data_IF_783253156123
#
_entry.id   IF_783253156123
#
_cell.length_a   1.000
_cell.length_b   1.000
_cell.length_c   1.000
_cell.angle_alpha   90.00
_cell.angle_beta   90.00
_cell.angle_gamma   90.00
#
_symmetry.space_group_name_H-M   'P 1'
#
loop_
_entity.id
_entity.type
_entity.pdbx_description
1 polymer ?
#
# COMPACT_ATOMS: atom_id res chain seq x y z
N UNK A 1 22.01 5.32 4.90
CA UNK A 1 20.46 5.12 4.49
C UNK A 1 19.68 5.49 5.15
N UNK A 2 18.20 5.79 3.84
CA UNK A 2 17.26 6.56 4.36
C UNK A 2 16.50 5.88 4.53
N UNK A 3 15.78 6.22 5.72
CA UNK A 3 14.73 4.90 6.07
C UNK A 3 13.44 5.73 6.55
N UNK A 4 12.47 5.43 5.92
CA UNK A 4 11.28 5.82 6.23
C UNK A 4 10.04 5.40 7.22
N UNK A 5 9.48 5.39 7.44
CA UNK A 5 8.32 4.88 8.03
C UNK A 5 9.14 3.03 8.11
N UNK A 6 9.70 3.28 8.28
CA UNK A 6 10.50 1.82 8.65
C UNK A 6 10.79 1.10 7.45
N UNK A 7 10.66 1.81 6.32
CA UNK A 7 10.87 0.90 4.91
C UNK A 7 12.71 1.99 4.82
N UNK A 8 13.48 0.93 4.43
CA UNK A 8 14.84 1.23 4.09
C UNK A 8 14.51 1.89 2.23
N UNK A 9 15.21 3.02 1.73
CA UNK A 9 14.54 3.56 0.80
C UNK A 9 16.10 2.97 -0.05
N UNK A 10 15.82 3.06 -1.15
CA UNK A 10 17.09 2.33 -2.61
C UNK A 10 18.04 3.49 -2.60
N UNK A 11 18.88 3.33 -2.29
CA UNK A 11 20.42 4.31 -2.04
C UNK A 11 19.87 5.36 -3.83
N UNK A 12 19.90 4.59 -5.09
CA UNK A 12 20.26 5.11 -6.74
C UNK A 12 18.92 5.51 -7.03
N UNK A 13 17.44 5.42 -6.79
CA UNK A 13 16.66 5.65 -7.22
C UNK A 13 16.10 7.38 -6.52
N UNK A 14 15.63 8.02 -7.32
CA UNK A 14 14.99 9.56 -7.14
C UNK A 14 14.40 9.70 -5.88
N UNK A 15 14.18 10.41 -5.33
CA UNK A 15 13.61 10.06 -3.92
C UNK A 15 12.00 10.32 -4.07
N UNK A 16 11.39 10.96 -5.57
CA UNK A 16 10.02 10.86 -5.74
C UNK A 16 9.91 9.21 -6.01
N UNK A 17 10.49 8.59 -6.44
CA UNK A 17 10.53 7.29 -7.06
C UNK A 17 10.91 6.61 -5.76
N UNK A 18 11.40 6.76 -4.72
CA UNK A 18 11.92 5.63 -3.43
C UNK A 18 10.81 5.76 -2.44
N UNK A 19 10.10 6.95 -2.78
CA UNK A 19 9.00 6.99 -1.50
C UNK A 19 7.86 6.38 -1.79
N UNK A 20 7.68 5.80 -3.04
CA UNK A 20 6.54 4.80 -3.69
C UNK A 20 6.97 3.72 -3.26
N UNK A 21 7.87 3.53 -2.34
CA UNK A 21 8.73 1.58 -1.64
C UNK A 21 7.54 1.63 -0.46
N UNK A 22 7.26 3.06 0.21
CA UNK A 22 6.47 2.77 1.40
C UNK A 22 5.12 2.43 1.11
N UNK A 23 4.58 1.75 1.96
CA UNK A 23 2.97 1.31 1.62
C UNK A 23 2.08 2.46 2.17
N UNK A 24 1.15 2.99 0.86
CA UNK A 24 0.17 3.89 1.35
C UNK A 24 0.77 5.39 0.69
N UNK A 25 1.95 5.43 0.06
CA UNK A 25 2.75 6.08 -1.01
C UNK A 25 2.57 5.51 -1.80
N UNK A 26 1.71 6.46 -2.80
CA UNK A 26 1.71 6.26 -4.42
C UNK A 26 2.70 7.58 -5.37
N UNK A 27 2.77 7.48 -6.12
CA UNK A 27 3.72 8.72 -7.07
C UNK A 27 3.06 9.86 -7.02
N UNK A 28 2.04 10.42 -6.70
CA UNK A 28 1.02 11.24 -6.86
C UNK A 28 1.25 12.16 -5.70
N UNK A 29 1.00 11.13 -4.24
CA UNK A 29 1.19 11.70 -2.85
C UNK A 29 3.09 11.71 -2.90
N UNK A 30 3.54 11.27 -3.43
CA UNK A 30 5.32 11.36 -3.05
C UNK A 30 5.72 12.97 -3.81
N UNK A 31 4.59 13.06 -4.77
CA UNK A 31 5.31 14.84 -5.69
C UNK A 31 4.75 15.34 -4.48
N UNK A 32 3.83 15.13 -3.87
CA UNK A 32 3.00 16.07 -2.91
C UNK A 32 4.00 16.41 -2.08
N UNK A 33 4.35 15.74 -1.22
CA UNK A 33 5.08 15.61 0.30
C UNK A 33 6.49 16.59 -0.42
N UNK A 34 7.09 16.51 -1.38
CA UNK A 34 8.17 16.81 -1.76
C UNK A 34 7.93 18.37 -2.48
N UNK A 35 6.96 18.94 -2.63
CA UNK A 35 6.17 20.11 -2.89
C UNK A 35 6.28 20.72 -1.63
N UNK A 36 5.46 20.25 -0.12
CA UNK A 36 5.01 20.76 1.14
C UNK A 36 6.75 20.83 1.18
N UNK A 37 8.32 19.83 1.35
CA UNK A 37 9.01 20.39 1.97
C UNK A 37 10.02 20.83 1.01
N UNK A 38 9.66 21.52 -0.27
CA UNK A 38 10.40 22.26 -0.96
C UNK A 38 12.29 21.35 -1.38
N UNK A 39 11.81 19.94 -1.14
CA UNK A 39 13.14 19.04 -1.83
C UNK A 39 12.60 18.91 -3.29
N UNK A 40 13.79 19.13 -4.14
CA UNK A 40 14.15 18.52 -5.77
C UNK A 40 13.76 17.21 -5.46
N UNK A 41 12.89 16.82 -6.02
CA UNK A 41 12.01 15.91 -6.63
C UNK A 41 13.46 14.64 -7.77
N UNK A 42 14.12 15.28 -8.06
CA UNK A 42 15.15 14.83 -8.82
C UNK A 42 16.65 13.84 -7.83
N UNK A 43 16.50 14.29 -6.71
CA UNK A 43 17.68 13.90 -6.26
C UNK A 43 17.61 12.83 -5.54
N UNK A 44 18.88 12.14 -5.92
CA UNK A 44 18.79 10.56 -5.31
C UNK A 44 19.09 10.24 -3.69
N UNK A 45 18.52 9.47 -3.48
CA UNK A 45 18.30 9.11 -1.54
C UNK A 45 19.66 9.08 -1.34
N UNK A 46 20.74 8.76 -2.00
CA UNK A 46 22.12 8.73 -1.37
C UNK A 46 22.36 9.81 -1.11
N UNK A 47 22.05 10.97 -2.31
CA UNK A 47 22.29 12.37 -1.73
C UNK A 47 21.40 13.49 -0.64
N UNK A 48 20.60 12.82 -0.15
CA UNK A 48 19.40 13.41 0.44
C UNK A 48 20.14 13.97 2.00
N UNK A 49 20.42 15.02 2.29
CA UNK A 49 20.32 15.44 3.69
C UNK A 49 19.54 15.30 4.98
N UNK A 50 20.13 14.78 5.74
CA UNK A 50 19.86 14.47 7.25
C UNK A 50 18.20 14.88 7.19
N UNK A 51 18.25 16.98 7.09
CA UNK A 51 17.29 17.73 7.47
C UNK A 51 16.13 17.41 6.23
N UNK A 52 16.96 17.34 4.76
CA UNK A 52 15.76 16.69 4.43
C UNK A 52 14.88 15.75 4.50
N UNK A 53 15.14 14.22 5.01
CA UNK A 53 15.13 13.19 5.29
C UNK A 53 13.85 13.50 6.60
N UNK A 54 14.48 14.16 7.41
CA UNK A 54 13.82 14.53 8.76
C UNK A 54 12.33 15.26 8.78
N UNK A 55 12.25 16.09 7.67
CA UNK A 55 10.85 16.97 7.20
C UNK A 55 10.51 16.24 6.35
N UNK A 56 10.49 15.40 5.25
CA UNK A 56 9.73 14.11 4.86
C UNK A 56 8.75 13.44 5.78
N UNK A 57 9.95 12.67 7.27
CA UNK A 57 10.11 12.04 7.97
C UNK A 57 8.26 12.44 8.77
N UNK A 58 8.46 13.59 8.99
CA UNK A 58 7.88 14.46 9.56
C UNK A 58 6.43 14.83 9.37
N UNK A 59 6.47 14.99 7.98
CA UNK A 59 5.60 15.24 6.77
C UNK A 59 4.06 14.00 6.88
N UNK A 60 5.02 13.05 6.51
CA UNK A 60 4.73 11.63 6.66
C UNK A 60 3.69 11.58 7.82
N UNK A 61 4.70 11.20 8.74
CA UNK A 61 3.75 11.42 10.28
C UNK A 61 2.41 12.02 10.80
N UNK A 62 2.60 12.96 9.71
CA UNK A 62 1.87 14.31 10.81
C UNK A 62 0.46 14.03 10.05
N UNK A 63 0.53 13.93 8.74
CA UNK A 63 -0.40 13.93 7.58
C UNK A 63 -0.90 12.91 6.63
N UNK A 64 -0.26 11.64 7.11
CA UNK A 64 -0.41 10.26 5.55
C UNK A 64 -0.39 9.40 7.10
N UNK A 65 -1.32 8.21 6.63
CA UNK A 65 -1.12 6.71 7.31
C UNK A 65 -0.89 6.04 6.29
N UNK A 66 0.15 4.97 6.93
CA UNK A 66 1.18 4.40 5.69
C UNK A 66 1.82 2.94 6.46
N UNK A 67 2.26 1.91 6.10
CA UNK A 67 2.76 0.71 6.36
C UNK A 67 1.51 -0.12 7.55
N UNK A 68 2.68 -0.62 8.55
CA UNK A 68 1.41 -0.90 9.26
C UNK A 68 0.17 -0.23 9.91
N UNK A 69 0.37 1.16 9.83
CA UNK A 69 -1.02 2.08 10.58
C UNK A 69 -1.89 1.68 9.34
N UNK A 70 -1.99 1.92 7.92
CA UNK A 70 -2.80 1.75 7.09
C UNK A 70 -3.02 0.63 6.98
N UNK A 71 -2.12 -0.34 6.80
CA UNK A 71 -2.76 -2.18 7.05
C UNK A 71 -3.57 -1.96 7.96
N UNK A 72 -3.29 -1.99 8.69
CA UNK A 72 -4.49 -2.22 10.14
C UNK A 72 -5.56 -1.33 10.05
N UNK A 73 -5.87 -0.03 9.15
CA UNK A 73 -6.80 0.55 8.72
C UNK A 73 -7.30 -0.15 8.07
N UNK A 74 -6.93 -0.90 7.08
CA UNK A 74 -7.62 -1.78 5.70
C UNK A 74 -8.34 -2.64 6.63
N UNK A 75 -7.61 -3.15 7.32
CA UNK A 75 -8.05 -4.63 8.00
C UNK A 75 -9.59 -4.31 9.34
N UNK A 76 -9.13 -3.20 9.48
CA UNK A 76 -10.35 -2.54 10.64
C UNK A 76 -11.61 -2.44 9.45
N UNK A 77 -11.29 -1.74 8.33
CA UNK A 77 -12.63 -1.17 7.49
C UNK A 77 -12.80 -2.40 7.02
N UNK A 78 -12.26 -3.55 6.46
CA UNK A 78 -12.93 -4.72 6.27
C UNK A 78 -13.36 -5.67 7.72
N UNK A 79 -13.27 -5.82 8.11
CA UNK A 79 -13.81 -5.96 10.06
C UNK A 79 -14.96 -6.03 9.81
N UNK A 80 -15.45 -4.44 9.86
CA UNK A 80 -16.48 -3.91 9.64
C UNK A 80 -17.29 -3.96 8.87
N UNK A 81 -16.99 -4.22 7.51
CA UNK A 81 -18.06 -3.87 6.25
C UNK A 81 -18.52 -5.46 6.48
N UNK A 82 -17.36 -6.86 7.10
CA UNK A 82 -18.10 -8.07 7.34
C UNK A 82 -19.02 -7.95 9.18
N UNK A 83 -18.93 -7.12 9.70
CA UNK A 83 -19.69 -7.09 10.75
C UNK A 83 -21.05 -6.70 10.50
N UNK A 84 -21.39 -5.54 9.84
CA UNK A 84 -22.20 -5.14 9.48
C UNK A 84 -22.93 -5.93 8.28
N UNK A 85 -22.84 -6.71 7.56
CA UNK A 85 -23.18 -7.89 6.42
C UNK A 85 -23.54 -7.36 5.56
N UNK A 86 -22.79 -6.26 4.86
CA UNK A 86 -23.40 -5.49 3.61
C UNK A 86 -22.69 -6.51 2.72
N UNK A 87 -22.89 -6.27 0.95
CA UNK A 87 -22.54 -7.38 0.37
C UNK A 87 -21.39 -7.44 0.04
N UNK A 88 -20.84 -5.96 0.25
CA UNK A 88 -18.76 -6.09 -0.05
C UNK A 88 -18.35 -6.88 1.26
N UNK A 89 -19.11 -6.57 2.65
CA UNK A 89 -18.52 -7.61 3.40
C UNK A 89 -18.50 -8.93 3.58
N UNK A 90 -19.32 -9.55 2.69
CA UNK A 90 -19.85 -10.63 2.14
C UNK A 90 -18.66 -10.98 1.46
N UNK A 91 -18.18 -10.29 0.55
CA UNK A 91 -17.41 -10.87 -0.55
C UNK A 91 -16.05 -11.08 0.13
N UNK A 92 -15.63 -9.96 0.65
CA UNK A 92 -14.22 -10.11 1.49
C UNK A 92 -14.09 -11.38 2.51
N UNK A 93 -15.22 -11.65 3.30
CA UNK A 93 -15.50 -13.31 4.42
C UNK A 93 -14.88 -14.25 3.06
N UNK A 94 -15.71 -13.74 1.99
CA UNK A 94 -15.88 -15.71 1.18
C UNK A 94 -14.53 -15.65 0.08
N UNK A 95 -13.66 -14.24 0.23
CA UNK A 95 -12.92 -14.41 -0.56
C UNK A 95 -12.74 -14.20 -1.96
N UNK A 96 -13.78 -13.54 -2.57
CA UNK A 96 -14.46 -13.29 -3.72
C UNK A 96 -14.19 -12.03 -3.87
N UNK A 97 -14.35 -11.57 -5.32
CA UNK A 97 -14.29 -10.09 -6.27
C UNK A 97 -15.14 -9.13 -5.61
N UNK A 98 -15.05 -8.00 -5.10
CA UNK A 98 -15.50 -7.09 -4.38
C UNK A 98 -16.30 -6.22 -5.60
N UNK A 99 -15.47 -5.68 -6.54
CA UNK A 99 -16.12 -5.03 -7.14
C UNK A 99 -17.03 -5.25 -8.83
N UNK A 100 -17.59 -6.30 -8.54
CA UNK A 100 -18.55 -6.83 -9.72
C UNK A 100 -18.18 -7.53 -10.39
N UNK A 101 -16.35 -8.32 -10.24
CA UNK A 101 -16.30 -8.91 -11.66
C UNK A 101 -16.67 -10.44 -11.34
N UNK A 102 -16.37 -10.54 -12.33
CA UNK A 102 -16.68 -12.22 -12.67
C UNK A 102 -16.28 -13.39 -11.88
N UNK A 103 -16.72 -13.99 -11.21
CA UNK A 103 -15.67 -14.87 -10.43
C UNK A 103 -16.13 -16.38 -11.04
N UNK A 104 -16.38 -16.54 -11.75
CA UNK A 104 -16.52 -17.55 -12.76
C UNK A 104 -15.37 -18.18 -13.59
N UNK A 105 -14.73 -17.32 -13.66
CA UNK A 105 -13.38 -17.54 -14.99
C UNK A 105 -12.03 -16.85 -14.35
N UNK A 106 -11.70 -15.53 -14.15
CA UNK A 106 -10.50 -15.40 -13.79
C UNK A 106 -10.10 -14.89 -12.42
N UNK A 107 -11.05 -14.90 -11.75
CA UNK A 107 -10.67 -13.95 -9.91
C UNK A 107 -9.62 -14.74 -9.43
N UNK A 108 -8.27 -14.91 -10.14
CA UNK A 108 -7.40 -15.53 -9.10
C UNK A 108 -6.48 -15.00 -8.62
N UNK A 109 -6.88 -13.89 -8.73
CA UNK A 109 -5.93 -13.05 -7.56
C UNK A 109 -6.27 -13.17 -6.24
N UNK A 110 -7.84 -12.77 -6.14
CA UNK A 110 -8.96 -13.27 -5.29
C UNK A 110 -8.95 -14.34 -4.25
N UNK A 111 -9.12 -15.46 -5.60
CA UNK A 111 -9.73 -16.46 -4.91
C UNK A 111 -8.11 -17.70 -4.57
N UNK A 112 -7.08 -17.00 -5.29
CA UNK A 112 -5.79 -17.62 -5.45
C UNK A 112 -5.61 -18.93 -6.54
N UNK A 113 -4.42 -19.85 -6.42
CA UNK A 113 -4.21 -20.53 -7.45
C UNK A 113 -5.46 -21.88 -7.70
N UNK A 114 -5.69 -22.26 -8.56
CA UNK A 114 -6.65 -23.37 -8.70
C UNK A 114 -6.25 -24.50 -8.09
N UNK A 115 -7.45 -25.20 -7.58
CA UNK A 115 -7.28 -26.27 -6.43
C UNK A 115 -8.21 -27.47 -6.98
N UNK A 116 -7.01 -28.15 -7.32
CA UNK A 116 -7.79 -29.57 -7.24
C UNK A 116 -8.15 -30.16 -6.56
N UNK A 117 -9.43 -30.95 -6.93
CA UNK A 117 -10.42 -32.03 -5.70
C UNK A 117 -9.37 -32.97 -5.63
N UNK A 118 -8.97 -33.85 -5.18
CA UNK A 118 -8.05 -34.90 -5.39
C UNK A 118 -8.42 -36.29 -5.38
N UNK A 119 -9.93 -36.22 -4.42
CA UNK A 119 -10.60 -37.18 -4.19
C UNK A 119 -11.85 -37.14 -5.42
N UNK A 120 -11.53 -36.27 -6.57
CA UNK A 120 -12.86 -35.92 -7.22
C UNK A 120 -13.04 -37.26 -8.69
N UNK A 121 -13.59 -38.20 -8.78
CA UNK A 121 -13.34 -39.24 -9.33
C UNK A 121 -14.16 -38.84 -11.04
N UNK A 122 -13.71 -39.08 -11.86
CA UNK A 122 -14.74 -38.65 -13.25
C UNK A 122 -15.68 -39.46 -13.71
#
# INVERSE_FOLDING_TARGET
MARIAGVDLPKVKRIEIALTYVYGIGRTTATKILEETGINPDIRVKDLSDEDEAKIRDIIDAKYLVEGDLRRQTALDIKRLSEIGCYRGIRHRKGLPVRGQRSKTNARTRKGPKKTIANKKK
#
